data_IF_635937876112
#
_entry.id   IF_635937876112
#
_cell.length_a   1.000
_cell.length_b   1.000
_cell.length_c   1.000
_cell.angle_alpha   90.00
_cell.angle_beta   90.00
_cell.angle_gamma   90.00
#
_symmetry.space_group_name_H-M   'P 1'
#
loop_
_entity.id
_entity.type
_entity.pdbx_description
1 polymer ?
#
# COMPACT_ATOMS: atom_id res chain seq x y z
N UNK A 1 30.17 64.76 -5.00
CA UNK A 1 29.34 63.20 -5.88
C UNK A 1 29.16 62.36 -4.75
N UNK A 2 27.72 62.49 -4.27
CA UNK A 2 27.10 61.46 -3.33
C UNK A 2 26.57 60.05 -3.71
N UNK A 3 27.25 59.02 -3.25
CA UNK A 3 26.89 57.67 -3.96
C UNK A 3 26.22 56.92 -2.94
N UNK A 4 24.71 56.69 -4.16
CA UNK A 4 23.45 56.24 -3.73
C UNK A 4 23.93 54.36 -3.33
N UNK A 5 23.91 54.33 -2.32
CA UNK A 5 24.07 52.97 -2.13
C UNK A 5 22.41 52.29 -2.15
N UNK A 6 21.70 51.36 -3.33
CA UNK A 6 20.61 50.62 -3.76
C UNK A 6 21.32 49.18 -2.86
N UNK A 7 20.70 49.28 -1.50
CA UNK A 7 20.31 48.38 -1.00
C UNK A 7 19.16 47.02 -1.38
N UNK A 8 19.77 46.19 -2.79
CA UNK A 8 18.44 45.07 -2.76
C UNK A 8 18.31 44.38 -1.67
N UNK A 9 17.42 44.40 -0.99
CA UNK A 9 16.46 43.77 -0.18
C UNK A 9 15.92 42.42 -0.99
N UNK A 10 16.84 41.41 -0.50
CA UNK A 10 16.22 39.92 -1.09
C UNK A 10 15.20 39.58 -0.38
N UNK A 11 14.01 39.72 -0.63
CA UNK A 11 12.78 39.15 0.24
C UNK A 11 12.58 37.77 -0.63
N UNK A 12 12.73 36.56 0.66
CA UNK A 12 12.41 35.28 0.80
C UNK A 12 11.08 35.45 0.13
N UNK A 13 11.18 34.64 -0.91
CA UNK A 13 9.81 34.38 -1.90
C UNK A 13 9.50 33.12 -0.90
N UNK A 14 9.21 33.02 0.28
CA UNK A 14 8.87 32.06 1.39
C UNK A 14 7.35 31.55 0.00
N UNK A 15 7.34 30.50 -0.65
CA UNK A 15 6.61 29.78 -1.48
C UNK A 15 5.50 29.17 -0.29
N UNK A 16 4.71 29.99 0.26
CA UNK A 16 3.21 29.12 1.07
C UNK A 16 2.50 28.49 -0.24
N UNK A 17 2.41 26.94 0.01
CA UNK A 17 1.87 26.45 -1.29
C UNK A 17 0.42 26.16 -0.12
N UNK A 18 -0.01 26.77 1.13
CA UNK A 18 -1.10 26.68 1.82
C UNK A 18 -1.41 25.14 2.52
N UNK A 19 -2.48 24.86 2.68
CA UNK A 19 -2.90 23.73 3.30
C UNK A 19 -3.23 22.50 2.53
N UNK A 20 -2.52 21.59 2.26
CA UNK A 20 -2.39 20.37 1.72
C UNK A 20 -2.62 19.36 2.51
N UNK A 21 -3.93 18.22 2.23
CA UNK A 21 -4.09 16.88 2.93
C UNK A 21 -3.32 15.95 2.19
N UNK A 22 -2.59 15.12 2.80
CA UNK A 22 -1.94 13.65 2.12
C UNK A 22 -2.25 12.43 3.54
N UNK A 23 -2.38 11.49 2.75
CA UNK A 23 -2.98 10.37 2.91
C UNK A 23 -1.69 9.24 3.44
N UNK A 24 -1.87 9.02 4.71
CA UNK A 24 -0.94 7.55 5.30
C UNK A 24 -2.03 6.52 5.00
N UNK A 25 -1.52 5.69 4.16
CA UNK A 25 -1.60 4.08 4.08
C UNK A 25 -1.26 3.41 5.10
N UNK A 26 -2.27 2.43 5.80
CA UNK A 26 -1.89 1.57 7.47
C UNK A 26 -0.92 0.75 7.10
N UNK A 27 0.48 0.75 6.11
CA UNK A 27 1.46 -0.35 6.32
C UNK A 27 3.03 0.94 6.23
N UNK A 28 3.59 0.06 6.46
CA UNK A 28 5.17 0.71 7.20
C UNK A 28 6.13 1.02 5.75
N UNK A 29 5.41 0.94 4.79
CA UNK A 29 6.48 1.77 3.90
C UNK A 29 5.67 2.76 3.39
N UNK A 30 4.23 2.80 3.56
CA UNK A 30 3.33 4.55 3.03
C UNK A 30 3.40 5.12 4.68
N UNK A 31 3.79 5.18 5.57
CA UNK A 31 4.27 5.46 6.81
C UNK A 31 5.36 6.38 6.40
N UNK A 32 6.70 5.89 5.97
CA UNK A 32 7.98 6.66 5.58
C UNK A 32 7.73 7.54 4.50
N UNK A 33 6.83 7.33 3.64
CA UNK A 33 7.19 7.71 2.43
C UNK A 33 6.51 9.42 2.84
N UNK A 34 5.26 9.16 3.58
CA UNK A 34 4.26 9.98 4.17
C UNK A 34 5.04 10.82 4.88
N UNK A 35 6.06 10.22 5.85
CA UNK A 35 6.84 11.30 6.50
C UNK A 35 7.97 11.78 5.94
N UNK A 36 8.28 11.42 4.93
CA UNK A 36 9.46 12.16 4.28
C UNK A 36 8.60 13.45 3.67
N UNK A 37 7.57 13.22 2.96
CA UNK A 37 6.88 13.61 2.20
C UNK A 37 6.72 15.40 3.42
N UNK A 38 5.60 15.12 3.82
CA UNK A 38 5.42 15.98 4.94
C UNK A 38 6.18 16.78 5.58
N UNK A 39 7.37 15.92 5.80
CA UNK A 39 8.88 16.81 5.97
C UNK A 39 9.55 18.04 5.07
N UNK A 40 9.51 17.38 3.92
CA UNK A 40 9.87 17.97 2.59
C UNK A 40 9.16 19.38 2.21
N UNK A 41 7.44 18.87 2.21
CA UNK A 41 7.04 20.07 2.03
C UNK A 41 6.70 20.91 3.22
N UNK A 42 6.48 20.84 4.40
CA UNK A 42 6.41 21.47 5.81
C UNK A 42 7.67 22.61 6.16
N UNK A 43 8.67 21.70 5.87
CA UNK A 43 10.32 22.43 5.95
C UNK A 43 11.00 23.28 4.93
N UNK A 44 10.42 22.21 4.03
CA UNK A 44 11.23 22.73 2.41
C UNK A 44 10.42 24.05 1.88
N UNK A 45 8.82 23.81 1.91
CA UNK A 45 7.74 24.87 0.93
C UNK A 45 7.01 25.41 1.73
N UNK A 46 7.05 25.26 3.05
CA UNK A 46 6.20 25.84 4.01
C UNK A 46 4.36 25.41 3.89
N UNK A 47 4.54 24.56 3.71
CA UNK A 47 3.18 23.84 3.58
C UNK A 47 2.33 23.86 5.03
N UNK A 48 1.13 23.63 4.94
CA UNK A 48 0.59 23.28 5.81
C UNK A 48 0.17 21.83 5.68
N UNK A 49 1.09 20.83 6.13
CA UNK A 49 0.19 19.49 5.75
C UNK A 49 -0.71 19.00 6.85
N UNK A 50 -1.88 18.03 6.63
CA UNK A 50 -2.85 17.58 7.22
C UNK A 50 -2.73 15.74 7.03
N UNK A 51 -1.63 15.49 7.37
CA UNK A 51 -2.10 13.91 7.26
C UNK A 51 -3.19 13.73 7.84
N UNK A 52 -4.16 12.37 6.83
CA UNK A 52 -5.06 11.77 6.81
C UNK A 52 -4.93 10.97 7.05
N UNK A 53 -4.59 9.45 7.77
CA UNK A 53 -4.61 7.50 8.14
C UNK A 53 -5.91 7.61 7.17
N UNK A 54 -5.80 6.04 6.83
CA UNK A 54 -6.48 5.90 5.56
C UNK A 54 -5.97 4.73 5.09
N UNK A 55 -6.69 3.68 4.48
CA UNK A 55 -6.36 2.46 3.18
C UNK A 55 -7.02 2.92 1.78
N UNK A 56 -6.42 2.24 1.26
CA UNK A 56 -6.74 2.23 -0.59
C UNK A 56 -8.08 2.71 -0.63
N UNK A 57 -8.84 1.82 -0.40
CA UNK A 57 -10.36 2.04 -0.91
C UNK A 57 -11.16 3.13 -0.73
N UNK A 58 -10.63 3.26 0.80
CA UNK A 58 -11.84 4.61 1.13
C UNK A 58 -11.00 5.78 0.68
N UNK A 59 -9.57 5.94 0.79
CA UNK A 59 -8.94 6.66 0.05
C UNK A 59 -9.14 7.42 -1.18
N UNK A 60 -9.15 6.43 -1.92
CA UNK A 60 -9.70 6.95 -3.34
C UNK A 60 -11.23 6.84 -3.94
N UNK A 61 -12.23 6.37 -2.65
CA UNK A 61 -13.54 6.95 -2.89
C UNK A 61 -13.43 8.25 -2.41
N UNK A 62 -12.90 8.53 -1.48
CA UNK A 62 -12.85 10.26 -0.94
C UNK A 62 -12.47 10.92 -1.64
N UNK A 63 -11.20 10.80 -2.87
CA UNK A 63 -10.92 10.94 -3.67
C UNK A 63 -11.85 12.23 -4.82
N UNK A 64 -12.37 10.77 -5.60
CA UNK A 64 -13.34 10.40 -6.48
C UNK A 64 -14.59 11.28 -6.01
N UNK A 65 -14.95 11.47 -4.78
CA UNK A 65 -16.55 12.01 -4.07
C UNK A 65 -16.19 13.75 -3.90
N UNK A 66 -15.10 13.81 -2.95
CA UNK A 66 -14.64 15.10 -2.78
C UNK A 66 -13.43 16.05 -3.05
N UNK A 67 -13.28 15.12 -4.14
CA UNK A 67 -11.27 15.62 -4.30
C UNK A 67 -9.93 15.54 -3.82
N UNK A 68 -10.48 14.79 -2.20
CA UNK A 68 -9.63 15.18 -1.34
C UNK A 68 -9.20 13.37 -0.82
N UNK A 69 -7.96 13.18 -0.36
CA UNK A 69 -7.00 13.65 0.05
C UNK A 69 -6.44 14.44 -1.24
N UNK A 70 -5.63 15.35 -1.58
CA UNK A 70 -4.67 16.39 -2.26
C UNK A 70 -3.23 15.50 -2.98
N UNK A 71 -3.40 14.42 -1.98
CA UNK A 71 -2.06 14.11 -2.51
C UNK A 71 -1.91 12.31 -1.68
N UNK A 72 -1.99 11.42 -2.68
CA UNK A 72 -1.76 9.63 -1.61
C UNK A 72 -0.32 9.51 -1.82
N UNK A 73 0.29 9.09 -1.63
CA UNK A 73 1.65 9.07 -1.21
C UNK A 73 2.31 7.52 -1.36
N UNK A 74 1.37 6.83 -1.65
CA UNK A 74 1.68 5.41 -2.63
C UNK A 74 0.40 4.66 -2.67
N UNK A 75 0.04 4.52 -3.98
CA UNK A 75 -1.10 3.62 -4.22
C UNK A 75 -0.40 2.27 -5.02
N UNK A 76 -1.00 1.17 -4.86
CA UNK A 76 -0.74 -0.30 -5.66
C UNK A 76 -1.50 0.11 -6.89
N UNK A 77 -1.12 0.35 -7.79
CA UNK A 77 -2.30 0.63 -8.88
C UNK A 77 -2.58 -0.55 -9.79
N UNK A 78 -1.71 -1.88 -9.78
CA UNK A 78 -2.03 -3.16 -10.09
C UNK A 78 -3.01 -3.66 -9.11
N UNK A 79 -2.89 -3.69 -8.27
CA UNK A 79 -4.40 -4.14 -7.21
C UNK A 79 -5.45 -3.22 -7.28
N UNK A 80 -5.73 -1.78 -7.43
CA UNK A 80 -6.30 -1.08 -7.36
C UNK A 80 -7.27 -0.97 -8.47
N UNK A 81 -8.55 -1.66 -8.60
CA UNK A 81 -9.56 -1.49 -9.81
C UNK A 81 -10.38 -0.06 -10.02
N UNK A 82 -10.03 0.70 -8.87
CA UNK A 82 -10.69 1.86 -9.66
C UNK A 82 -9.42 2.92 -9.87
N UNK A 83 -7.93 2.92 -9.94
CA UNK A 83 -7.18 3.55 -10.41
C UNK A 83 -7.06 4.39 -11.67
N UNK A 84 -7.37 3.34 -13.00
CA UNK A 84 -7.71 3.35 -14.08
C UNK A 84 -8.68 4.21 -14.70
N UNK A 85 -9.90 4.05 -14.10
CA UNK A 85 -10.89 4.78 -14.25
C UNK A 85 -10.89 6.76 -13.30
N UNK A 86 -10.26 6.70 -12.58
CA UNK A 86 -10.18 8.00 -12.15
C UNK A 86 -8.93 8.78 -12.66
N UNK A 87 -8.47 7.92 -13.00
CA UNK A 87 -7.38 8.47 -14.28
C UNK A 87 -7.33 8.94 -15.23
N UNK A 88 -8.30 8.19 -16.00
CA UNK A 88 -9.16 8.53 -16.92
C UNK A 88 -10.11 9.35 -17.41
N UNK A 89 -10.23 9.78 -15.73
CA UNK A 89 -11.53 10.83 -15.56
C UNK A 89 -11.17 12.18 -15.28
N UNK A 90 -9.82 11.85 -15.17
CA UNK A 90 -8.86 13.21 -14.61
C UNK A 90 -9.05 13.64 -13.28
N UNK A 91 -9.40 12.64 -12.30
CA UNK A 91 -9.87 12.73 -10.88
C UNK A 91 -9.14 12.39 -10.02
N UNK A 92 -7.75 12.10 -10.76
CA UNK A 92 -6.35 10.99 -10.32
C UNK A 92 -5.38 11.65 -11.31
N UNK A 93 -3.78 12.16 -10.95
CA UNK A 93 -2.84 11.90 -11.85
C UNK A 93 -1.87 11.84 -11.01
N UNK A 94 -0.55 10.61 -11.95
CA UNK A 94 0.21 10.28 -11.27
C UNK A 94 1.27 11.16 -11.40
N UNK A 95 1.97 11.47 -10.57
CA UNK A 95 3.39 12.09 -10.52
C UNK A 95 4.45 11.48 -10.41
N UNK A 96 4.85 10.44 -9.89
CA UNK A 96 5.83 9.55 -10.35
C UNK A 96 5.45 8.37 -9.25
N UNK A 97 6.66 7.36 -10.04
CA UNK A 97 6.65 5.93 -9.11
C UNK A 97 7.60 5.71 -7.81
N UNK A 98 7.18 5.63 -6.54
CA UNK A 98 7.49 5.86 -5.51
C UNK A 98 8.79 4.71 -4.88
N UNK A 99 8.50 3.65 -5.85
CA UNK A 99 9.58 2.35 -5.54
C UNK A 99 10.58 2.26 -7.31
N UNK A 100 12.01 2.62 -7.02
CA UNK A 100 12.28 2.98 -8.35
C UNK A 100 12.39 1.31 -9.47
N UNK A 101 12.21 0.56 -8.50
CA UNK A 101 12.52 -1.24 -9.52
C UNK A 101 10.88 -1.83 -9.30
N UNK A 102 10.26 -0.65 -8.53
CA UNK A 102 8.49 -1.44 -8.85
C UNK A 102 8.20 -2.02 -7.13
N UNK A 103 7.06 -2.31 -7.59
CA UNK A 103 6.69 -3.14 -6.41
C UNK A 103 6.29 -4.62 -6.57
N UNK A 104 6.12 -5.74 -5.99
CA UNK A 104 5.72 -7.04 -6.75
C UNK A 104 4.71 -7.29 -5.53
N UNK A 105 3.64 -7.55 -6.02
CA UNK A 105 2.27 -8.01 -4.66
C UNK A 105 2.13 -9.31 -5.54
N UNK A 106 2.29 -10.79 -4.78
CA UNK A 106 1.53 -11.71 -5.09
C UNK A 106 1.01 -12.73 -3.82
N UNK A 107 0.99 -14.00 -4.17
CA UNK A 107 0.76 -14.97 -2.70
C UNK A 107 1.93 -15.76 -3.15
N UNK A 108 2.18 -16.11 -1.46
CA UNK A 108 3.56 -16.30 -1.06
C UNK A 108 3.44 -17.41 0.07
N UNK A 109 4.42 -18.66 -0.39
CA UNK A 109 4.45 -19.15 0.66
C UNK A 109 6.24 -18.77 1.20
N UNK A 110 6.64 -19.46 2.94
CA UNK A 110 7.92 -19.06 2.55
C UNK A 110 8.87 -19.65 2.57
N UNK A 111 10.00 -19.64 1.62
CA UNK A 111 10.95 -20.75 0.84
C UNK A 111 11.49 -22.26 1.44
N UNK A 112 11.56 -21.88 2.91
CA UNK A 112 11.93 -23.35 3.91
C UNK A 112 11.00 -24.03 3.31
N UNK A 113 9.25 -23.79 2.88
CA UNK A 113 8.32 -24.56 2.70
C UNK A 113 8.03 -25.16 1.27
N UNK A 114 8.58 -24.37 -0.15
CA UNK A 114 8.67 -24.48 -1.18
C UNK A 114 9.85 -25.58 -1.44
N UNK A 115 10.98 -25.70 -0.76
CA UNK A 115 12.37 -26.20 -0.69
C UNK A 115 12.26 -27.87 0.14
N UNK A 116 11.08 -27.70 1.32
CA UNK A 116 10.79 -29.16 1.28
C UNK A 116 9.74 -29.51 1.05
N UNK A 117 8.49 -29.00 0.26
CA UNK A 117 7.44 -29.28 -0.21
C UNK A 117 7.21 -28.71 -1.51
N UNK A 118 8.11 -29.26 -2.76
CA UNK A 118 7.60 -28.00 -4.28
C UNK A 118 6.92 -28.05 -5.19
N UNK A 119 6.15 -29.47 -4.39
CA UNK A 119 4.51 -29.16 -4.73
C UNK A 119 3.72 -28.07 -4.71
N UNK A 120 4.18 -27.42 -3.56
CA UNK A 120 3.15 -26.34 -2.94
C UNK A 120 3.70 -24.74 -3.70
N UNK A 121 4.08 -24.56 -4.54
CA UNK A 121 4.80 -23.27 -5.44
C UNK A 121 3.89 -23.67 -6.49
N UNK A 122 2.51 -24.21 -6.33
CA UNK A 122 1.63 -23.77 -7.43
C UNK A 122 0.13 -24.07 -6.62
N UNK A 123 -0.97 -23.83 -6.90
CA UNK A 123 -2.45 -23.34 -6.81
C UNK A 123 -2.92 -24.93 -6.64
N UNK A 124 -2.35 -25.89 -7.38
CA UNK A 124 -3.09 -27.71 -7.34
C UNK A 124 -2.60 -28.29 -6.57
N UNK A 125 -0.85 -27.97 -6.50
CA UNK A 125 -0.01 -28.54 -5.09
C UNK A 125 -0.78 -27.69 -3.81
N UNK A 126 -1.35 -26.80 -3.92
CA UNK A 126 -1.70 -26.24 -2.35
C UNK A 126 -2.78 -27.30 -2.04
N UNK A 127 -4.02 -26.74 -3.84
CA UNK A 127 -5.26 -27.51 -3.01
C UNK A 127 -5.18 -28.72 -2.75
N UNK A 128 -4.21 -29.24 -3.22
CA UNK A 128 -3.89 -30.58 -3.19
C UNK A 128 -4.06 -31.50 -1.53
N UNK A 129 -3.04 -30.52 -0.86
CA UNK A 129 -2.76 -30.42 0.54
C UNK A 129 -2.66 -29.19 1.23
N UNK A 130 -4.25 -28.68 1.39
CA UNK A 130 -4.34 -27.02 2.25
C UNK A 130 -3.37 -27.04 3.55
N UNK A 131 -3.29 -28.03 3.91
CA UNK A 131 -2.98 -28.60 5.83
C UNK A 131 -1.32 -28.59 5.62
N UNK A 132 -0.60 -28.16 4.31
CA UNK A 132 1.01 -28.13 3.98
C UNK A 132 1.10 -26.79 4.67
N UNK A 133 -0.01 -25.93 3.85
CA UNK A 133 0.10 -24.87 4.14
C UNK A 133 -0.65 -24.16 5.41
N UNK A 134 -0.77 -25.01 6.52
CA UNK A 134 -1.23 -24.25 7.65
C UNK A 134 -3.03 -24.43 7.46
N UNK A 135 -4.19 -24.69 6.57
CA UNK A 135 -5.39 -24.40 6.17
C UNK A 135 -5.59 -23.53 6.01
N UNK A 136 -4.97 -22.27 5.80
CA UNK A 136 -5.32 -20.77 5.38
C UNK A 136 -4.41 -20.15 4.62
N UNK A 137 -5.39 -19.23 3.94
CA UNK A 137 -4.63 -17.96 3.24
C UNK A 137 -4.89 -16.77 3.98
N UNK A 138 -3.75 -16.60 4.46
CA UNK A 138 -3.92 -15.39 5.11
C UNK A 138 -3.42 -13.92 4.44
N UNK A 139 -4.80 -13.31 4.52
CA UNK A 139 -5.06 -12.13 3.24
C UNK A 139 -5.12 -10.66 4.18
N UNK A 140 -5.06 -9.84 3.41
CA UNK A 140 -4.63 -8.38 3.23
C UNK A 140 -5.97 -7.53 4.39
N UNK A 141 -5.91 -6.88 4.85
CA UNK A 141 -6.64 -6.07 5.86
C UNK A 141 -8.10 -5.91 4.79
N UNK A 142 -9.13 -5.34 5.84
CA UNK A 142 -10.20 -4.52 5.23
C UNK A 142 -9.86 -3.69 4.79
N UNK A 143 -10.16 -3.10 3.31
CA UNK A 143 -10.28 -1.75 3.04
C UNK A 143 -8.64 -1.25 1.93
N UNK A 144 -7.73 -2.52 2.11
CA UNK A 144 -6.77 -2.58 0.85
C UNK A 144 -7.67 -3.21 -0.19
N UNK A 145 -7.07 -2.69 -1.40
CA UNK A 145 -7.49 -3.13 -2.89
C UNK A 145 -7.62 -4.35 -2.95
N UNK A 146 -5.98 -5.10 -2.62
CA UNK A 146 -6.24 -6.75 -2.23
C UNK A 146 -7.29 -7.43 -2.05
N UNK A 147 -8.23 -6.75 -1.02
CA UNK A 147 -9.66 -7.68 -0.31
C UNK A 147 -10.33 -7.73 -1.14
N UNK A 148 -11.02 -7.29 -1.79
CA UNK A 148 -11.24 -7.54 -2.70
C UNK A 148 -10.71 -8.45 -3.95
N UNK A 149 -10.15 -8.32 -4.77
CA UNK A 149 -8.95 -9.64 -5.90
C UNK A 149 -9.30 -10.97 -5.02
N UNK A 150 -8.66 -10.46 -4.33
CA UNK A 150 -7.99 -11.79 -3.33
C UNK A 150 -9.22 -12.63 -2.96
N UNK A 151 -10.35 -12.14 -2.79
CA UNK A 151 -11.65 -12.57 -2.10
C UNK A 151 -12.22 -13.40 -3.99
N UNK A 152 -12.38 -12.49 -4.33
CA UNK A 152 -12.53 -13.01 -5.52
C UNK A 152 -11.69 -14.45 -6.27
N UNK A 153 -10.90 -14.03 -6.37
CA UNK A 153 -9.65 -15.63 -6.71
C UNK A 153 -9.95 -16.41 -5.72
N UNK A 154 -10.06 -15.98 -4.73
CA UNK A 154 -10.25 -17.09 -3.66
C UNK A 154 -11.49 -18.65 -3.96
N UNK A 155 -12.50 -17.24 -4.50
CA UNK A 155 -13.84 -17.96 -4.81
C UNK A 155 -14.04 -18.41 -6.29
N UNK A 156 -13.27 -17.62 -7.07
CA UNK A 156 -13.52 -18.46 -8.20
C UNK A 156 -12.26 -19.85 -8.47
N UNK A 157 -10.99 -19.95 -7.39
CA UNK A 157 -10.42 -21.47 -7.16
C UNK A 157 -11.00 -22.34 -6.43
N UNK A 158 -12.49 -21.80 -5.77
CA UNK A 158 -13.11 -22.86 -5.02
C UNK A 158 -12.05 -23.33 -3.69
N UNK A 159 -10.89 -22.25 -3.07
CA UNK A 159 -10.52 -22.44 -2.11
C UNK A 159 -11.06 -22.83 -0.38
N UNK A 160 -12.31 -22.02 -0.36
CA UNK A 160 -12.97 -22.98 0.75
C UNK A 160 -13.51 -24.82 0.66
N UNK A 161 -14.38 -24.59 -0.20
CA UNK A 161 -14.64 -26.09 -0.77
C UNK A 161 -13.71 -26.71 -0.92
N UNK A 162 -12.02 -26.38 -1.48
CA UNK A 162 -11.29 -27.31 -0.94
C UNK A 162 -10.07 -27.22 0.44
N UNK A 163 -10.96 -26.65 1.08
CA UNK A 163 -10.09 -27.11 2.86
C UNK A 163 -9.35 -25.55 2.93
N UNK A 164 -8.94 -24.41 2.20
CA UNK A 164 -8.55 -23.62 2.29
C UNK A 164 -8.98 -22.61 2.99
N UNK A 165 -8.75 -21.75 4.32
CA UNK A 165 -10.15 -21.07 4.96
C UNK A 165 -9.10 -19.21 4.26
N UNK A 166 -9.95 -18.63 4.10
CA UNK A 166 -9.30 -17.33 4.37
C UNK A 166 -9.47 -16.45 5.71
N UNK A 167 -8.66 -16.02 5.69
CA UNK A 167 -8.17 -15.57 6.98
C UNK A 167 -7.46 -14.04 6.82
N UNK A 168 -9.14 -12.81 7.59
CA UNK A 168 -8.34 -11.31 6.91
C UNK A 168 -7.99 -11.14 8.27
N UNK A 169 -6.49 -10.30 7.80
CA UNK A 169 -6.28 -9.31 8.82
C UNK A 169 -6.96 -8.67 9.38
N UNK A 170 -6.85 -7.89 10.45
CA UNK A 170 -7.07 -6.83 11.06
C UNK A 170 -6.64 -5.37 10.61
N UNK A 171 -5.42 -5.74 10.45
CA UNK A 171 -4.54 -4.01 9.96
C UNK A 171 -3.07 -4.79 9.42
N UNK A 172 -2.52 -3.93 8.38
CA UNK A 172 -1.20 -4.40 8.00
C UNK A 172 0.09 -4.89 9.13
N UNK A 173 0.13 -4.65 10.47
CA UNK A 173 1.01 -4.52 11.32
C UNK A 173 0.34 -6.33 11.51
N UNK A 174 -0.65 -6.37 12.14
CA UNK A 174 -1.00 -7.94 12.14
C UNK A 174 -1.02 -9.18 10.81
N UNK A 175 -0.71 -8.89 9.72
CA UNK A 175 -0.14 -9.38 8.45
C UNK A 175 0.93 -9.63 8.56
N UNK A 176 1.58 -8.44 8.83
CA UNK A 176 3.22 -8.80 8.95
C UNK A 176 3.77 -9.54 10.03
N UNK A 177 3.20 -9.56 11.46
CA UNK A 177 3.54 -10.25 12.11
C UNK A 177 3.36 -11.74 11.91
N UNK A 178 2.38 -11.39 11.39
CA UNK A 178 1.81 -13.45 11.31
C UNK A 178 3.28 -13.79 10.10
N UNK A 179 3.41 -13.25 9.27
CA UNK A 179 4.87 -13.46 8.83
C UNK A 179 6.08 -13.96 8.96
N UNK A 180 6.03 -13.22 10.11
CA UNK A 180 7.23 -13.04 10.75
C UNK A 180 7.48 -14.36 11.90
N UNK A 181 6.67 -14.54 12.71
CA UNK A 181 5.86 -15.24 13.68
C UNK A 181 6.08 -16.83 12.61
N UNK A 182 5.50 -17.17 11.53
CA UNK A 182 5.65 -18.30 10.57
C UNK A 182 7.68 -18.40 10.49
N UNK A 183 7.94 -17.42 9.67
CA UNK A 183 9.34 -17.36 9.59
C UNK A 183 10.12 -17.90 10.74
N UNK A 184 9.99 -17.21 11.72
CA UNK A 184 11.04 -17.57 13.24
C UNK A 184 10.57 -18.77 13.44
N UNK A 185 9.33 -19.49 13.66
CA UNK A 185 8.59 -20.86 13.83
C UNK A 185 8.71 -21.54 13.23
N UNK A 186 9.81 -21.54 11.59
CA UNK A 186 9.45 -22.32 10.70
C UNK A 186 7.85 -23.08 10.08
N UNK A 187 6.78 -22.32 10.60
CA UNK A 187 5.64 -22.72 10.15
C UNK A 187 4.79 -22.72 9.33
N UNK A 188 4.05 -23.30 8.71
CA UNK A 188 3.22 -23.41 7.39
C UNK A 188 2.31 -21.80 7.63
N UNK A 189 2.41 -21.78 5.99
CA UNK A 189 2.49 -19.76 6.57
C UNK A 189 1.69 -19.88 4.31
N UNK A 190 0.84 -19.25 4.33
CA UNK A 190 0.31 -18.96 2.83
C UNK A 190 -0.41 -17.81 2.85
N UNK A 191 -0.51 -16.91 1.99
CA UNK A 191 -1.16 -15.34 1.82
C UNK A 191 -0.46 -14.76 0.71
N UNK A 192 -1.18 -12.85 1.03
CA UNK A 192 -0.34 -12.29 0.23
C UNK A 192 0.35 -11.03 0.60
N UNK A 193 1.40 -10.62 0.45
CA UNK A 193 1.75 -9.35 0.21
C UNK A 193 2.25 -8.87 -0.50
#
# INVERSE_FOLDING_TARGET
>A
TAAMALSFGATSASADCGEVSITEMDWASSAVVTAVANFLMTQGYGCDVQVVPSSTVPALTSLAETGKPDLLTEVWANSTPSYEPLRAEGKLVELTNVLSDGGVEAWWIPAYLAESNPELTTWDGIMANPSAVGGKFHDCPSGWACDIINNNNLKAAGAEAGGLERFQHGSGETLQTSIAAAYADQAPWFGYY
#
